data_IF_940280926789
#
_entry.id   IF_940280926789
#
_cell.length_a   1.000
_cell.length_b   1.000
_cell.length_c   1.000
_cell.angle_alpha   90.00
_cell.angle_beta   90.00
_cell.angle_gamma   90.00
#
_symmetry.space_group_name_H-M   'P 1'
#
loop_
_entity.id
_entity.type
_entity.pdbx_description
1 polymer ?
#
# COMPACT_ATOMS: atom_id res chain seq x y z
N UNK A 1 10.26 10.51 -26.25
CA UNK A 1 9.95 12.39 -26.41
C UNK A 1 10.01 11.84 -23.98
N UNK A 2 10.85 12.98 -23.42
CA UNK A 2 10.54 13.41 -21.98
C UNK A 2 9.22 13.20 -21.59
N UNK A 3 8.57 12.43 -21.10
CA UNK A 3 7.27 12.87 -20.73
C UNK A 3 7.51 13.57 -19.79
N UNK A 4 7.05 14.48 -19.71
CA UNK A 4 6.42 15.96 -19.06
C UNK A 4 6.78 15.54 -17.40
N UNK A 5 7.02 15.67 -16.04
CA UNK A 5 6.47 15.21 -15.03
C UNK A 5 5.43 15.04 -14.63
N UNK A 6 5.05 14.25 -13.49
CA UNK A 6 3.30 14.66 -13.34
C UNK A 6 2.56 15.82 -13.04
N UNK A 7 3.79 16.48 -12.66
CA UNK A 7 3.31 18.56 -12.68
C UNK A 7 3.17 18.58 -14.02
N UNK A 8 3.40 18.21 -15.35
CA UNK A 8 3.47 19.39 -16.33
C UNK A 8 2.22 18.34 -16.77
N UNK A 9 1.48 17.07 -16.61
CA UNK A 9 0.74 16.20 -17.08
C UNK A 9 -0.57 16.78 -16.60
N UNK A 10 -0.56 17.45 -14.94
CA UNK A 10 -1.49 18.21 -14.42
C UNK A 10 -2.46 19.24 -14.97
N UNK A 11 -1.41 20.05 -15.58
CA UNK A 11 -1.56 21.29 -16.19
C UNK A 11 -2.08 21.20 -17.79
N UNK A 12 -1.94 19.94 -18.42
CA UNK A 12 -1.73 19.98 -20.05
C UNK A 12 -2.80 18.92 -20.17
N UNK A 13 -2.74 17.68 -19.35
CA UNK A 13 -3.92 16.80 -19.83
C UNK A 13 -5.29 16.91 -19.57
N UNK A 14 -6.27 17.11 -20.35
CA UNK A 14 -7.92 17.45 -20.26
C UNK A 14 -8.33 16.05 -19.69
N UNK A 15 -9.25 15.92 -18.92
CA UNK A 15 -9.91 14.59 -18.18
C UNK A 15 -11.42 14.77 -18.30
N UNK A 16 -12.18 14.12 -19.29
CA UNK A 16 -13.34 14.35 -19.16
C UNK A 16 -14.12 12.86 -19.12
N UNK A 17 -14.90 12.88 -17.96
CA UNK A 17 -15.24 11.73 -17.31
C UNK A 17 -16.18 11.33 -17.75
N UNK A 18 -16.67 10.09 -17.74
CA UNK A 18 -17.95 8.95 -18.56
C UNK A 18 -18.85 8.50 -17.36
N UNK A 19 -18.24 8.11 -16.61
CA UNK A 19 -18.74 7.45 -15.58
C UNK A 19 -17.64 7.66 -14.07
N UNK A 20 -18.44 7.87 -12.77
CA UNK A 20 -17.26 7.75 -11.65
C UNK A 20 -18.63 6.97 -10.71
N UNK A 21 -18.33 6.14 -9.66
CA UNK A 21 -18.86 5.19 -8.94
C UNK A 21 -18.48 5.32 -7.46
N UNK A 22 -18.82 4.61 -6.76
CA UNK A 22 -18.11 4.36 -5.15
C UNK A 22 -18.92 3.31 -5.15
N UNK A 23 -18.10 2.22 -4.07
CA UNK A 23 -19.02 1.05 -3.40
C UNK A 23 -18.41 0.24 -2.50
N UNK A 24 -19.15 0.01 -1.08
CA UNK A 24 -18.67 -0.74 -0.08
C UNK A 24 -17.77 -2.20 -0.49
N UNK A 25 -16.36 -1.83 0.01
CA UNK A 25 -15.33 -3.16 0.15
C UNK A 25 -14.67 -3.45 1.57
N UNK A 26 -15.52 -5.01 1.81
CA UNK A 26 -15.39 -4.87 3.19
C UNK A 26 -14.26 -6.03 2.78
N UNK A 27 -13.02 -6.41 3.78
CA UNK A 27 -12.56 -7.48 3.31
C UNK A 27 -12.05 -8.00 5.36
N UNK A 28 -12.07 -9.20 4.94
CA UNK A 28 -11.98 -9.80 6.12
C UNK A 28 -10.51 -9.77 6.42
N UNK A 29 -10.06 -9.63 8.21
CA UNK A 29 -8.41 -9.88 8.48
C UNK A 29 -7.96 -11.69 8.72
N UNK A 30 -7.30 -11.92 8.23
CA UNK A 30 -6.85 -13.25 8.83
C UNK A 30 -6.86 -13.34 10.08
N UNK A 31 -5.96 -12.54 10.80
CA UNK A 31 -6.25 -12.08 12.34
C UNK A 31 -6.53 -11.02 13.07
N UNK A 32 -7.10 -10.83 14.39
CA UNK A 32 -7.67 -9.48 14.49
C UNK A 32 -6.66 -8.69 14.45
N UNK A 33 -6.09 -7.58 13.72
CA UNK A 33 -4.74 -7.06 13.95
C UNK A 33 -5.36 -5.10 15.34
N UNK A 34 -4.49 -5.27 16.24
CA UNK A 34 -4.43 -4.62 17.78
C UNK A 34 -3.74 -3.39 17.20
N UNK A 35 -4.30 -2.02 17.71
CA UNK A 35 -3.02 -1.03 17.61
C UNK A 35 -3.42 -0.72 19.26
N UNK A 36 -2.81 0.36 19.80
CA UNK A 36 -2.97 1.08 21.38
C UNK A 36 -4.49 1.36 21.14
N UNK A 37 -4.90 2.29 20.58
CA UNK A 37 -6.76 2.74 20.83
C UNK A 37 -7.78 1.53 20.12
N UNK A 38 -7.27 1.04 19.45
CA UNK A 38 -8.55 0.12 18.75
C UNK A 38 -8.28 -1.17 18.33
N UNK A 39 -9.22 -2.31 17.96
CA UNK A 39 -9.38 -3.38 17.78
C UNK A 39 -10.13 -3.50 16.37
N UNK A 40 -9.38 -4.43 15.00
CA UNK A 40 -10.02 -4.33 13.78
C UNK A 40 -9.91 -5.99 13.43
N UNK A 41 -11.30 -6.69 13.08
CA UNK A 41 -11.58 -7.63 12.66
C UNK A 41 -11.49 -7.58 11.25
N UNK A 42 -12.08 -6.54 10.67
CA UNK A 42 -12.64 -6.61 9.31
C UNK A 42 -12.45 -4.81 8.93
N UNK A 43 -11.95 -5.32 7.49
CA UNK A 43 -11.91 -3.80 6.92
C UNK A 43 -13.25 -3.46 6.27
N UNK A 44 -13.39 -1.71 6.72
CA UNK A 44 -14.74 -1.70 6.01
C UNK A 44 -14.35 -0.41 5.14
N UNK A 45 -14.10 -0.83 3.65
CA UNK A 45 -13.06 0.22 2.68
C UNK A 45 -14.29 1.29 1.99
N UNK A 46 -14.17 1.91 0.94
CA UNK A 46 -14.81 2.12 -0.14
C UNK A 46 -14.13 1.65 -1.55
N UNK A 47 -14.26 1.15 -2.58
CA UNK A 47 -13.79 0.99 -4.04
C UNK A 47 -14.69 1.84 -4.20
N UNK A 48 -13.65 3.20 -5.24
CA UNK A 48 -13.68 4.39 -6.03
C UNK A 48 -13.64 3.62 -7.78
N UNK A 49 -14.41 3.66 -8.63
CA UNK A 49 -14.30 3.79 -10.08
C UNK A 49 -14.25 4.56 -11.09
N UNK A 50 -13.86 5.09 -12.31
CA UNK A 50 -13.55 6.61 -13.06
C UNK A 50 -13.49 6.10 -14.18
N UNK A 51 -13.99 6.39 -14.74
CA UNK A 51 -13.92 5.70 -16.38
C UNK A 51 -14.28 7.34 -17.20
N UNK A 52 -13.28 7.17 -18.07
CA UNK A 52 -12.64 8.48 -18.82
C UNK A 52 -13.59 8.28 -20.48
N UNK A 53 -13.83 9.23 -20.69
CA UNK A 53 -14.86 9.48 -22.63
C UNK A 53 -13.95 8.54 -23.35
N UNK A 54 -12.60 8.21 -23.43
CA UNK A 54 -11.50 7.58 -23.97
C UNK A 54 -11.84 5.91 -23.53
N UNK A 55 -12.75 5.39 -22.60
CA UNK A 55 -12.84 4.32 -22.21
C UNK A 55 -11.87 3.85 -21.40
N UNK A 56 -11.19 4.58 -20.81
CA UNK A 56 -9.89 4.30 -19.70
C UNK A 56 -10.71 4.49 -18.32
N UNK A 57 -10.19 3.35 -17.59
CA UNK A 57 -10.81 2.89 -15.88
C UNK A 57 -9.37 3.00 -15.37
N UNK A 58 -10.03 3.85 -13.83
CA UNK A 58 -8.91 4.14 -12.51
C UNK A 58 -9.66 3.48 -11.69
N UNK A 59 -9.00 2.71 -9.95
CA UNK A 59 -9.53 2.86 -9.42
C UNK A 59 -8.68 3.56 -7.71
N UNK A 60 -9.69 3.26 -6.62
CA UNK A 60 -8.63 3.80 -5.95
C UNK A 60 -9.50 3.69 -4.33
N UNK A 61 -9.27 3.13 -3.71
CA UNK A 61 -9.40 2.71 -2.52
C UNK A 61 -9.40 2.83 -0.90
N UNK A 62 -10.26 4.40 -0.62
CA UNK A 62 -10.22 4.74 0.67
C UNK A 62 -10.58 4.28 1.61
N UNK A 63 -9.64 4.41 3.05
CA UNK A 63 -9.94 3.38 4.35
C UNK A 63 -10.67 4.23 5.67
N UNK A 64 -11.46 3.08 5.87
CA UNK A 64 -12.64 3.77 7.14
C UNK A 64 -12.44 2.44 8.38
N UNK A 65 -12.90 2.36 9.27
CA UNK A 65 -12.36 3.51 10.47
C UNK A 65 -11.43 3.70 10.97
N UNK A 66 -11.25 4.76 11.77
CA UNK A 66 -10.21 5.28 12.97
C UNK A 66 -9.02 6.45 12.44
N UNK A 67 -9.37 6.72 11.26
CA UNK A 67 -8.65 7.66 10.52
C UNK A 67 -8.74 9.31 10.15
N UNK A 68 -10.17 9.41 9.61
CA UNK A 68 -10.71 10.66 9.58
C UNK A 68 -12.79 10.29 10.42
N UNK A 69 -13.64 11.41 10.05
CA UNK A 69 -14.36 11.49 11.05
C UNK A 69 -15.75 10.55 10.24
N UNK A 70 -14.73 9.87 9.40
CA UNK A 70 -16.30 9.04 8.39
C UNK A 70 -16.29 7.75 8.93
N UNK A 71 -17.22 7.06 8.86
CA UNK A 71 -17.99 5.85 8.51
C UNK A 71 -18.01 5.83 7.54
N UNK A 72 -18.11 4.64 7.37
CA UNK A 72 -18.37 3.49 6.09
C UNK A 72 -19.65 4.10 4.86
N UNK A 73 -20.47 4.38 5.72
CA UNK A 73 -21.95 5.19 5.18
C UNK A 73 -21.61 6.31 5.04
N UNK A 74 -20.96 7.17 6.00
CA UNK A 74 -20.80 8.98 5.35
C UNK A 74 -19.54 8.66 4.49
N UNK A 75 -18.59 8.31 3.90
CA UNK A 75 -17.91 8.31 2.94
C UNK A 75 -18.39 8.15 2.08
N UNK A 76 -19.40 6.91 1.72
CA UNK A 76 -20.12 6.38 0.59
C UNK A 76 -20.85 7.93 0.15
N UNK A 77 -21.30 8.29 0.90
CA UNK A 77 -22.29 9.98 0.55
C UNK A 77 -21.67 10.91 0.00
N UNK A 78 -20.50 11.15 0.40
CA UNK A 78 -19.31 11.76 0.15
C UNK A 78 -18.86 11.48 -1.08
N UNK A 79 -18.41 10.32 -1.36
CA UNK A 79 -18.09 9.73 -2.73
C UNK A 79 -19.14 9.58 -4.17
N UNK A 80 -20.56 9.70 -3.15
CA UNK A 80 -21.57 9.88 -4.54
C UNK A 80 -21.58 11.23 -4.77
N UNK A 81 -21.61 12.37 -4.40
CA UNK A 81 -22.15 13.46 -4.18
C UNK A 81 -20.42 14.67 -5.19
N UNK A 82 -19.31 13.29 -4.66
CA UNK A 82 -18.02 13.95 -5.89
C UNK A 82 -18.13 13.17 -6.98
N UNK A 83 -18.74 11.64 -7.46
CA UNK A 83 -19.02 10.97 -8.27
C UNK A 83 -19.68 11.91 -9.06
N UNK A 84 -20.89 12.31 -8.78
CA UNK A 84 -22.10 12.73 -9.32
C UNK A 84 -21.59 14.45 -10.21
N UNK A 85 -20.77 15.25 -9.65
CA UNK A 85 -20.22 16.43 -9.73
C UNK A 85 -19.05 15.77 -11.27
N UNK A 86 -18.24 14.93 -10.81
CA UNK A 86 -17.23 14.26 -11.78
C UNK A 86 -17.96 13.69 -13.44
N UNK A 87 -19.02 13.21 -13.35
CA UNK A 87 -20.23 12.58 -14.33
C UNK A 87 -20.35 13.94 -14.57
N UNK A 88 -21.12 15.29 -14.41
CA UNK A 88 -21.68 16.27 -15.21
C UNK A 88 -20.97 17.01 -15.28
N UNK A 89 -19.51 16.99 -14.97
CA UNK A 89 -18.46 18.35 -15.15
C UNK A 89 -17.86 18.33 -16.40
N UNK A 90 -17.78 19.03 -17.42
CA UNK A 90 -17.30 19.40 -18.66
C UNK A 90 -15.77 19.19 -18.34
N UNK A 91 -15.12 18.60 -19.23
CA UNK A 91 -13.82 18.67 -19.56
C UNK A 91 -12.60 19.69 -18.84
N UNK A 92 -11.93 19.01 -17.90
CA UNK A 92 -10.91 20.36 -17.09
C UNK A 92 -10.02 19.91 -17.34
N UNK A 93 -8.89 20.57 -16.58
CA UNK A 93 -6.84 19.90 -16.81
C UNK A 93 -7.01 19.37 -15.87
N UNK A 94 -6.41 18.29 -15.74
CA UNK A 94 -6.25 16.96 -14.30
C UNK A 94 -6.48 18.01 -13.03
N UNK A 95 -5.19 18.75 -13.10
CA UNK A 95 -4.73 19.94 -12.05
C UNK A 95 -5.97 20.74 -10.99
N UNK A 96 -6.26 21.25 -12.09
CA UNK A 96 -7.62 22.00 -11.69
C UNK A 96 -8.92 21.23 -10.98
N UNK A 97 -8.82 19.69 -11.56
CA UNK A 97 -10.27 19.28 -11.41
C UNK A 97 -9.97 18.55 -10.29
N UNK A 98 -8.31 18.35 -9.79
CA UNK A 98 -8.10 17.73 -8.14
C UNK A 98 -8.20 18.68 -6.94
N UNK A 99 -8.19 19.94 -7.53
CA UNK A 99 -8.06 21.45 -6.75
C UNK A 99 -9.61 21.68 -6.05
N UNK A 100 -10.93 21.20 -7.22
CA UNK A 100 -12.16 21.29 -7.08
C UNK A 100 -12.36 19.88 -6.43
N UNK A 101 -12.10 18.70 -6.38
CA UNK A 101 -11.99 17.49 -5.41
C UNK A 101 -11.31 18.08 -4.09
N UNK A 102 -10.62 18.73 -3.83
CA UNK A 102 -10.05 18.76 -2.65
C UNK A 102 -11.05 20.26 -1.88
N UNK A 103 -11.48 20.99 -2.69
CA UNK A 103 -12.25 21.87 -2.33
C UNK A 103 -13.72 21.25 -1.77
N UNK A 104 -14.60 20.17 -2.66
CA UNK A 104 -15.30 19.47 -2.19
C UNK A 104 -15.51 18.70 -0.79
N UNK A 105 -14.02 18.18 -0.56
CA UNK A 105 -13.77 17.39 0.42
C UNK A 105 -12.88 17.88 1.30
N UNK A 106 -13.22 19.25 2.30
CA UNK A 106 -11.87 20.18 2.77
C UNK A 106 -11.66 18.98 4.04
N UNK A 107 -9.87 19.34 4.11
CA UNK A 107 -9.60 19.29 5.44
C UNK A 107 -9.57 18.04 5.59
N UNK A 108 -8.73 17.61 6.98
CA UNK A 108 -8.51 15.87 7.18
C UNK A 108 -9.87 15.06 7.46
N UNK A 109 -10.66 15.37 7.82
CA UNK A 109 -12.09 14.83 8.02
C UNK A 109 -12.58 13.97 6.89
N UNK A 110 -12.45 14.72 5.53
CA UNK A 110 -12.60 13.88 4.45
C UNK A 110 -11.06 13.41 3.38
N UNK A 111 -10.24 13.54 4.55
CA UNK A 111 -8.92 13.40 3.55
C UNK A 111 -8.91 11.93 2.87
N UNK A 112 -9.43 10.59 3.61
CA UNK A 112 -9.32 9.06 3.17
C UNK A 112 -10.59 8.98 1.99
N UNK A 113 -11.49 9.46 1.90
CA UNK A 113 -12.18 9.61 0.63
C UNK A 113 -11.44 10.60 -0.67
N UNK A 114 -11.09 11.35 -0.34
CA UNK A 114 -10.48 12.34 -1.34
C UNK A 114 -9.12 11.96 -2.13
N UNK A 115 -8.07 11.22 -1.25
CA UNK A 115 -7.19 10.48 -1.43
C UNK A 115 -7.59 9.40 -2.25
N UNK A 116 -8.63 8.40 -2.21
CA UNK A 116 -9.73 7.11 -3.12
C UNK A 116 -10.04 8.21 -3.83
N UNK A 117 -10.54 9.20 -4.59
CA UNK A 117 -11.13 9.88 -5.35
C UNK A 117 -10.12 10.04 -6.26
N UNK A 118 -8.98 10.93 -6.03
CA UNK A 118 -7.63 11.47 -6.86
C UNK A 118 -6.91 10.38 -6.99
N UNK A 119 -7.27 8.97 -5.98
CA UNK A 119 -5.96 7.54 -6.88
C UNK A 119 -6.69 7.55 -8.10
N UNK A 120 -7.99 6.93 -8.27
CA UNK A 120 -9.04 6.59 -9.08
C UNK A 120 -9.18 7.65 -10.77
N UNK A 121 -8.75 8.51 -10.14
CA UNK A 121 -8.04 9.86 -11.47
C UNK A 121 -7.27 9.66 -11.78
N UNK A 122 -6.13 9.86 -11.43
CA UNK A 122 -4.78 9.39 -11.89
C UNK A 122 -4.29 8.04 -12.39
N UNK A 123 -4.96 6.86 -11.65
CA UNK A 123 -4.93 5.94 -12.29
C UNK A 123 -5.74 5.77 -13.45
N UNK A 124 -6.87 5.96 -13.82
CA UNK A 124 -7.53 6.24 -15.29
C UNK A 124 -6.93 7.49 -16.21
N UNK A 125 -6.01 8.22 -15.96
CA UNK A 125 -5.46 9.43 -16.77
C UNK A 125 -4.32 8.08 -17.14
N UNK A 126 -3.48 7.85 -15.97
CA UNK A 126 -2.23 7.29 -16.14
C UNK A 126 -2.54 5.74 -17.60
N UNK A 127 -3.67 5.14 -17.52
CA UNK A 127 -4.35 4.38 -18.14
C UNK A 127 -4.59 4.88 -19.37
N UNK A 128 -4.99 5.82 -19.58
CA UNK A 128 -5.70 6.38 -21.22
C UNK A 128 -4.29 6.55 -21.87
N UNK A 129 -2.85 7.48 -21.39
CA UNK A 129 -1.93 6.83 -22.12
C UNK A 129 -0.89 6.31 -21.97
N UNK A 130 -1.21 5.36 -21.24
CA UNK A 130 -0.56 3.84 -21.50
C UNK A 130 0.85 4.17 -20.40
N UNK A 131 1.14 4.50 -19.61
CA UNK A 131 2.31 4.75 -18.30
C UNK A 131 2.15 4.07 -17.15
N UNK A 132 2.39 3.25 -16.93
CA UNK A 132 2.52 3.12 -15.61
C UNK A 132 3.05 4.07 -14.28
N UNK A 133 1.93 4.04 -13.37
CA UNK A 133 2.02 5.01 -12.16
C UNK A 133 3.16 5.23 -11.59
N UNK A 134 3.76 4.23 -11.99
CA UNK A 134 5.85 4.46 -10.90
C UNK A 134 5.91 5.08 -11.91
N UNK A 135 6.36 5.34 -13.38
CA UNK A 135 6.96 6.01 -14.32
C UNK A 135 6.40 7.15 -14.36
N UNK A 136 5.06 7.41 -13.98
CA UNK A 136 4.57 9.07 -13.83
C UNK A 136 4.75 9.54 -12.88
N UNK A 137 5.17 9.01 -11.83
CA UNK A 137 5.72 9.75 -10.82
C UNK A 137 7.65 9.73 -10.61
N UNK A 138 7.88 9.36 -12.18
CA UNK A 138 9.27 10.41 -11.77
C UNK A 138 10.28 8.38 -12.51
N UNK A 139 9.97 7.66 -12.15
CA UNK A 139 10.73 6.18 -12.42
C UNK A 139 11.53 6.08 -12.01
N UNK A 140 11.87 6.73 -10.63
CA UNK A 140 13.00 6.12 -9.55
C UNK A 140 13.51 4.48 -9.57
N UNK A 141 12.47 3.78 -9.66
CA UNK A 141 12.65 2.34 -9.00
C UNK A 141 11.47 1.54 -9.30
N UNK A 142 11.79 0.24 -9.53
CA UNK A 142 10.88 -0.87 -10.14
C UNK A 142 10.47 -1.52 -8.62
N UNK A 143 11.17 -1.44 -7.85
CA UNK A 143 11.44 -2.32 -6.22
C UNK A 143 11.83 -1.59 -4.88
N UNK A 144 10.95 -2.16 -4.36
CA UNK A 144 10.57 -1.34 -2.75
C UNK A 144 11.55 -2.54 -1.80
N UNK A 145 11.70 -2.18 -0.63
CA UNK A 145 12.16 -2.69 0.34
C UNK A 145 11.10 -2.37 1.19
N UNK A 146 9.94 -3.18 1.63
CA UNK A 146 9.03 -3.40 2.62
C UNK A 146 9.35 -3.61 4.44
N UNK A 147 9.27 -3.06 5.62
CA UNK A 147 8.76 -3.85 6.90
C UNK A 147 7.73 -4.73 6.98
N UNK A 148 7.16 -5.34 7.92
CA UNK A 148 6.49 -5.85 8.21
C UNK A 148 6.23 -5.74 9.62
N UNK A 149 4.56 -5.34 9.80
CA UNK A 149 4.11 -5.25 11.27
C UNK A 149 4.29 -6.14 12.24
N UNK A 150 4.06 -6.16 13.50
CA UNK A 150 3.90 -7.02 14.58
C UNK A 150 3.14 -6.29 15.09
N UNK A 151 1.80 -6.60 15.77
CA UNK A 151 0.80 -6.23 16.63
C UNK A 151 1.26 -6.16 18.24
N UNK A 152 0.73 -5.19 18.94
CA UNK A 152 0.94 -5.34 20.43
C UNK A 152 0.00 -6.76 20.27
N UNK A 153 0.92 -7.79 21.12
CA UNK A 153 0.93 -9.11 21.56
C UNK A 153 1.79 -9.49 22.78
N UNK A 154 1.60 -10.62 23.51
CA UNK A 154 2.77 -11.29 24.12
C UNK A 154 4.33 -11.29 23.92
N UNK A 155 5.38 -11.15 24.59
CA UNK A 155 6.38 -11.58 24.41
C UNK A 155 6.94 -12.34 23.34
N UNK A 156 6.22 -13.65 24.08
CA UNK A 156 6.54 -15.19 22.99
C UNK A 156 5.86 -14.75 21.90
N UNK A 157 4.56 -14.41 21.93
CA UNK A 157 4.05 -14.13 20.03
C UNK A 157 4.87 -13.46 19.33
N UNK A 158 4.89 -12.51 19.80
CA UNK A 158 6.03 -11.79 19.49
C UNK A 158 7.24 -12.03 18.41
N UNK A 159 8.05 -12.81 19.50
CA UNK A 159 9.21 -13.42 18.87
C UNK A 159 8.56 -14.67 17.57
N UNK A 160 7.46 -14.91 17.92
CA UNK A 160 7.22 -15.97 17.21
C UNK A 160 6.63 -15.89 15.59
N UNK A 161 6.32 -14.56 15.71
CA UNK A 161 5.94 -13.66 14.85
C UNK A 161 7.13 -13.06 13.84
N UNK A 162 8.00 -12.66 14.63
CA UNK A 162 9.16 -12.41 14.10
C UNK A 162 10.02 -13.48 13.46
N UNK A 163 10.39 -14.44 13.70
CA UNK A 163 10.28 -15.90 12.91
C UNK A 163 10.01 -16.10 12.16
N UNK A 164 8.17 -16.27 12.05
CA UNK A 164 7.62 -16.54 10.79
C UNK A 164 7.71 -15.36 9.92
N UNK A 165 7.82 -13.83 9.87
CA UNK A 165 8.53 -12.92 9.23
C UNK A 165 9.96 -12.98 8.83
N UNK A 166 10.63 -13.42 9.53
CA UNK A 166 12.30 -13.49 8.82
C UNK A 166 12.15 -14.54 7.86
N UNK A 167 12.02 -15.79 8.44
CA UNK A 167 11.35 -16.75 7.39
C UNK A 167 11.51 -16.66 6.07
N UNK A 168 10.40 -15.23 6.06
CA UNK A 168 9.61 -14.71 4.73
C UNK A 168 10.26 -14.03 3.78
N UNK A 169 11.83 -13.56 4.55
CA UNK A 169 12.66 -12.34 4.07
C UNK A 169 12.69 -11.12 4.33
N UNK A 170 11.76 -11.05 5.99
CA UNK A 170 11.46 -9.38 6.64
C UNK A 170 12.64 -9.17 7.51
N UNK A 171 13.35 -7.96 7.31
CA UNK A 171 14.95 -8.06 8.02
C UNK A 171 14.24 -6.27 8.57
N UNK A 172 12.88 -5.80 8.46
CA UNK A 172 12.58 -4.52 9.44
C UNK A 172 11.32 -5.30 9.51
N UNK A 173 11.17 -4.84 10.92
CA UNK A 173 9.76 -5.40 11.62
C UNK A 173 8.98 -3.95 12.39
N UNK A 174 8.26 -3.45 12.15
CA UNK A 174 7.35 -2.49 12.83
C UNK A 174 6.92 -3.03 13.51
N UNK A 175 6.91 -2.43 14.75
CA UNK A 175 6.29 -2.86 16.41
C UNK A 175 4.98 -1.89 16.78
N UNK A 176 3.94 -2.38 17.05
CA UNK A 176 3.08 -1.47 17.72
C UNK A 176 3.10 -1.52 19.04
N UNK A 177 3.17 -0.39 19.87
CA UNK A 177 3.89 -0.17 21.36
C UNK A 177 2.85 1.06 21.84
N UNK A 178 2.56 1.55 23.16
CA UNK A 178 1.81 2.81 23.39
C UNK A 178 1.04 2.12 24.44
N UNK A 179 0.65 0.51 24.79
CA UNK A 179 0.20 0.70 25.86
C UNK A 179 0.46 0.55 27.20
N UNK A 180 1.99 0.07 27.58
CA UNK A 180 2.58 0.10 28.38
C UNK A 180 4.56 -0.10 28.16
N UNK A 181 4.94 0.90 28.76
CA UNK A 181 6.28 1.35 28.46
C UNK A 181 7.04 0.13 28.84
N UNK A 182 6.65 -0.94 29.99
CA UNK A 182 7.43 -2.01 30.29
C UNK A 182 7.16 -3.01 29.68
N UNK A 183 5.86 -3.80 29.28
CA UNK A 183 5.63 -4.68 28.35
C UNK A 183 6.24 -4.13 27.18
N UNK A 184 6.35 -3.05 26.68
CA UNK A 184 6.75 -3.10 25.48
C UNK A 184 7.97 -3.14 24.90
N UNK A 185 8.79 -2.92 26.32
CA UNK A 185 10.01 -2.78 26.09
C UNK A 185 10.61 -4.23 26.39
N UNK A 186 9.71 -5.33 26.82
CA UNK A 186 9.82 -6.94 27.25
C UNK A 186 9.51 -7.46 25.92
N UNK A 187 8.54 -6.76 25.55
CA UNK A 187 8.37 -7.35 23.84
C UNK A 187 9.69 -7.53 22.94
N UNK A 188 10.36 -5.69 22.62
CA UNK A 188 12.08 -5.61 22.02
C UNK A 188 12.74 -6.16 22.38
N UNK A 189 12.98 -6.99 23.43
CA UNK A 189 13.59 -7.22 24.50
C UNK A 189 13.77 -8.88 23.77
N UNK A 190 12.75 -9.81 23.58
CA UNK A 190 12.30 -10.95 23.29
C UNK A 190 12.66 -10.91 21.67
N UNK A 191 12.13 -10.16 21.04
CA UNK A 191 12.80 -10.70 19.30
C UNK A 191 14.12 -10.04 19.41
N UNK A 192 14.75 -9.40 19.99
CA UNK A 192 15.98 -8.81 19.92
C UNK A 192 17.26 -10.13 20.28
N UNK A 193 16.70 -10.88 21.04
CA UNK A 193 17.18 -11.92 21.61
C UNK A 193 17.12 -13.15 20.40
N UNK A 194 15.88 -13.37 19.55
CA UNK A 194 16.37 -14.27 18.65
C UNK A 194 16.99 -13.98 17.75
N UNK A 195 16.11 -12.28 17.15
CA UNK A 195 16.89 -12.06 15.95
C UNK A 195 17.71 -10.80 16.16
N UNK A 196 18.83 -10.93 16.50
CA UNK A 196 19.63 -9.31 16.98
C UNK A 196 19.92 -8.57 15.71
N UNK A 197 19.75 -9.04 14.66
CA UNK A 197 20.23 -8.19 13.65
C UNK A 197 18.81 -7.39 12.72
N UNK A 198 17.63 -7.81 13.43
CA UNK A 198 16.82 -7.35 12.86
C UNK A 198 16.33 -5.94 13.06
N UNK A 199 15.45 -4.77 12.01
CA UNK A 199 15.79 -2.95 12.60
C UNK A 199 14.40 -3.38 12.69
N UNK A 200 13.92 -2.11 13.87
CA UNK A 200 12.58 -2.01 14.31
C UNK A 200 12.51 -0.41 13.93
N UNK A 201 11.21 -0.36 13.57
CA UNK A 201 10.14 0.25 13.54
C UNK A 201 9.48 0.65 14.45
N UNK A 202 9.27 1.36 15.63
CA UNK A 202 7.96 1.50 16.89
C UNK A 202 7.23 2.54 16.32
N UNK A 203 5.70 2.26 16.48
CA UNK A 203 4.38 2.91 16.09
C UNK A 203 3.98 2.99 17.34
N UNK A 204 3.72 4.12 18.13
CA UNK A 204 3.09 3.66 19.56
C UNK A 204 1.82 4.38 19.43
N UNK A 205 1.24 5.03 18.15
CA UNK A 205 -0.34 5.12 17.56
C UNK A 205 -0.84 6.80 18.78
N UNK A 206 0.15 7.48 19.31
CA UNK A 206 0.15 8.01 20.49
C UNK A 206 -0.37 7.75 21.68
N UNK A 207 -0.11 6.65 21.82
CA UNK A 207 -0.22 5.83 23.12
C UNK A 207 0.58 6.37 24.03
N UNK A 208 2.03 6.84 24.13
CA UNK A 208 2.57 7.43 25.06
C UNK A 208 2.65 8.94 25.40
N UNK A 209 2.81 9.24 26.49
CA UNK A 209 3.00 10.47 27.04
C UNK A 209 4.51 11.42 26.55
N UNK A 210 4.65 12.51 26.00
CA UNK A 210 5.43 13.08 25.98
C UNK A 210 6.91 12.13 26.56
N UNK A 211 6.62 12.23 28.13
CA UNK A 211 7.78 11.85 28.94
C UNK A 211 7.93 10.20 28.83
N UNK A 212 6.74 9.13 28.14
CA UNK A 212 7.25 7.57 27.62
C UNK A 212 7.76 7.82 26.86
N UNK A 213 7.28 9.09 25.79
CA UNK A 213 7.67 9.10 23.97
C UNK A 213 9.56 9.69 24.54
N UNK A 214 9.61 10.23 25.60
CA UNK A 214 11.01 10.75 25.47
C UNK A 214 11.49 9.89 26.39
N UNK A 215 11.10 8.77 26.84
CA UNK A 215 11.91 7.90 28.02
C UNK A 215 12.52 6.39 26.80
N UNK A 216 11.29 6.33 26.24
CA UNK A 216 11.34 5.50 24.83
C UNK A 216 12.22 5.98 23.58
N UNK A 217 12.49 7.74 23.89
CA UNK A 217 12.77 8.03 22.59
C UNK A 217 14.38 8.08 23.09
N UNK A 218 15.21 8.81 24.50
CA UNK A 218 16.08 8.28 25.01
C UNK A 218 16.89 6.70 24.89
N UNK A 219 16.01 6.31 24.68
CA UNK A 219 16.47 4.57 24.56
C UNK A 219 15.97 4.40 23.26
N UNK A 220 15.16 5.22 22.22
CA UNK A 220 15.36 5.00 20.49
C UNK A 220 14.29 5.81 20.48
N UNK A 221 14.41 7.07 19.46
CA UNK A 221 13.63 8.00 18.95
C UNK A 221 11.83 7.34 18.18
N UNK A 222 10.56 8.04 17.67
CA UNK A 222 9.83 9.00 17.34
C UNK A 222 8.77 9.47 17.67
N UNK A 223 8.22 10.60 16.92
CA UNK A 223 6.85 11.28 17.29
C UNK A 223 5.67 11.35 15.66
N UNK A 224 4.85 11.89 15.41
CA UNK A 224 3.62 11.74 14.61
C UNK A 224 3.41 12.67 13.62
N UNK A 225 3.17 12.70 12.33
CA UNK A 225 2.64 13.57 11.56
C UNK A 225 1.15 13.90 10.92
N UNK A 226 0.08 14.81 10.43
CA UNK A 226 -0.96 14.59 10.11
C UNK A 226 -1.72 15.98 9.21
N UNK A 227 -0.50 16.93 8.92
CA UNK A 227 -0.86 18.31 7.83
C UNK A 227 0.59 18.48 7.51
N UNK A 228 0.39 19.50 6.20
CA UNK A 228 1.15 20.14 6.03
C UNK A 228 1.84 21.28 7.19
N UNK A 229 1.13 21.50 7.52
CA UNK A 229 1.48 22.50 8.70
C UNK A 229 2.14 22.23 9.87
N UNK A 230 1.78 20.02 9.81
CA UNK A 230 2.14 19.78 11.30
C UNK A 230 3.81 19.69 10.61
N UNK A 231 4.26 19.43 9.38
CA UNK A 231 5.43 18.92 8.36
C UNK A 231 6.01 20.16 9.14
N UNK A 232 5.83 21.13 8.46
CA UNK A 232 6.22 22.33 8.98
C UNK A 232 6.83 22.49 10.26
N UNK A 233 5.67 22.45 11.52
CA UNK A 233 5.93 22.83 12.52
C UNK A 233 7.27 21.47 12.59
N UNK A 234 7.07 20.46 12.77
CA UNK A 234 7.97 19.48 12.90
C UNK A 234 9.48 19.94 12.44
N UNK A 235 9.37 20.29 10.99
CA UNK A 235 10.72 20.56 10.35
C UNK A 235 11.32 21.74 11.20
N UNK A 236 10.60 22.28 11.50
CA UNK A 236 10.85 24.15 12.03
C UNK A 236 11.30 24.30 13.87
N UNK A 237 10.54 23.12 14.14
CA UNK A 237 10.97 22.27 15.27
C UNK A 237 11.63 21.24 15.63
N UNK A 238 12.50 21.04 14.56
CA UNK A 238 13.37 19.87 14.55
C UNK A 238 13.11 18.54 15.48
N UNK A 239 11.32 18.45 15.60
CA UNK A 239 11.05 17.62 16.23
C UNK A 239 10.67 16.05 15.66
N UNK A 240 10.76 15.65 14.70
CA UNK A 240 11.46 14.04 14.13
C UNK A 240 12.33 14.17 13.26
N UNK A 241 13.02 13.10 13.21
CA UNK A 241 13.98 12.89 11.96
C UNK A 241 13.52 11.92 10.71
N UNK A 242 12.74 11.67 11.03
CA UNK A 242 11.55 10.82 10.12
C UNK A 242 10.20 11.68 9.82
N UNK A 243 9.23 11.46 8.83
CA UNK A 243 7.86 11.89 8.04
C UNK A 243 7.40 10.69 7.85
N UNK A 244 6.18 9.91 8.24
CA UNK A 244 5.40 9.07 7.79
C UNK A 244 4.40 9.59 7.23
N UNK A 245 4.54 9.27 5.58
CA UNK A 245 3.49 9.79 4.55
C UNK A 245 1.95 8.31 4.59
N UNK A 246 1.15 9.28 4.59
CA UNK A 246 0.03 8.12 4.61
C UNK A 246 -1.17 9.07 3.72
N UNK A 247 -1.06 8.17 2.84
CA UNK A 247 -2.46 9.11 1.32
C UNK A 247 -4.47 9.57 2.14
N UNK A 248 -4.19 8.15 2.62
CA UNK A 248 -5.47 8.57 3.70
C UNK A 248 -5.49 9.39 4.36
N UNK A 249 -4.22 9.99 4.56
CA UNK A 249 -4.65 10.95 5.96
C UNK A 249 -4.30 12.33 5.47
N UNK A 250 -3.93 12.78 4.06
CA UNK A 250 -3.31 13.96 3.70
C UNK A 250 -4.34 14.10 1.98
N UNK A 251 -4.62 12.90 1.65
CA UNK A 251 -5.13 13.22 0.17
C UNK A 251 -3.75 13.19 -0.91
N UNK A 252 -3.59 12.74 -1.87
CA UNK A 252 -2.72 12.50 -2.98
C UNK A 252 -2.30 13.75 -3.27
N UNK A 253 -2.18 15.18 -3.20
CA UNK A 253 -1.97 16.34 -3.66
C UNK A 253 -1.31 16.43 -2.08
N UNK A 254 -1.64 16.45 -1.07
CA UNK A 254 -1.10 16.97 0.30
C UNK A 254 -0.28 16.53 0.46
N UNK A 255 -0.11 15.30 -0.30
CA UNK A 255 0.94 14.18 0.19
C UNK A 255 2.71 15.00 -0.90
N UNK A 256 2.10 15.32 -1.71
CA UNK A 256 2.96 15.59 -2.37
C UNK A 256 3.60 16.92 -1.92
N UNK A 257 2.49 17.79 -1.54
CA UNK A 257 3.32 18.81 -1.26
C UNK A 257 4.14 18.84 0.36
N UNK A 258 3.87 17.89 1.09
CA UNK A 258 4.30 17.49 1.96
C UNK A 258 6.02 16.70 2.08
N UNK A 259 6.19 15.84 0.87
CA UNK A 259 7.04 15.28 0.87
C UNK A 259 8.53 16.25 0.07
N UNK A 260 7.27 17.35 -1.03
CA UNK A 260 8.54 18.32 -1.40
C UNK A 260 9.04 19.39 0.31
N UNK A 261 8.45 19.55 0.79
CA UNK A 261 8.96 20.62 1.87
C UNK A 261 9.56 19.69 2.50
N UNK A 262 9.50 18.31 2.92
CA UNK A 262 10.09 17.14 3.80
C UNK A 262 11.55 17.31 3.28
N UNK A 263 11.64 17.06 1.67
CA UNK A 263 13.00 16.68 1.09
C UNK A 263 13.83 17.80 0.88
N UNK A 264 13.27 19.04 0.71
CA UNK A 264 13.90 20.35 1.05
C UNK A 264 14.48 20.34 2.36
N UNK A 265 13.95 20.31 3.32
CA UNK A 265 14.57 20.40 4.86
C UNK A 265 15.66 19.09 5.09
N UNK A 266 15.88 17.95 3.65
CA UNK A 266 16.39 17.28 4.49
C UNK A 266 16.11 16.28 5.42
N UNK A 267 14.56 15.81 5.60
CA UNK A 267 14.21 15.04 6.58
C UNK A 267 13.80 14.01 6.05
N UNK A 268 13.86 12.55 6.38
CA UNK A 268 13.83 11.55 6.03
C UNK A 268 12.61 10.92 5.77
N UNK A 269 11.70 10.60 4.87
CA UNK A 269 10.46 10.26 4.58
C UNK A 269 10.43 8.48 4.35
N UNK A 270 9.13 8.12 5.45
CA UNK A 270 8.93 7.06 5.33
C UNK A 270 7.45 6.74 4.57
N UNK A 271 6.76 6.11 3.59
CA UNK A 271 5.42 5.74 2.97
C UNK A 271 4.78 4.98 4.06
N UNK A 272 3.48 4.85 4.05
CA UNK A 272 2.92 3.87 5.01
C UNK A 272 1.90 3.88 4.53
N UNK A 273 0.39 2.94 4.92
CA UNK A 273 -0.89 3.67 4.60
C UNK A 273 -1.19 2.98 6.52
N UNK A 274 -2.91 2.95 6.27
CA UNK A 274 -3.67 2.31 7.24
C UNK A 274 -4.09 0.74 6.83
N UNK A 275 -5.14 0.58 7.45
CA UNK A 275 -5.25 -1.29 7.30
C UNK A 275 -5.75 -1.31 5.92
N UNK A 276 -5.15 -1.40 4.77
CA UNK A 276 -5.63 -1.03 3.18
C UNK A 276 -5.78 -2.39 2.42
N UNK A 277 -6.28 -2.32 1.14
CA UNK A 277 -6.39 -3.43 0.35
C UNK A 277 -5.38 -3.13 -0.72
N UNK A 278 -4.60 -3.74 -1.39
CA UNK A 278 -3.75 -3.32 -2.47
C UNK A 278 -4.32 -2.43 -3.25
N UNK A 279 -5.59 -1.93 -3.15
CA UNK A 279 -5.86 -0.78 -3.82
C UNK A 279 -4.93 0.29 -3.22
N UNK A 280 -5.17 0.67 -2.53
CA UNK A 280 -4.46 2.23 -1.78
C UNK A 280 -2.66 1.66 -1.89
N UNK A 281 -2.87 0.13 -1.01
CA UNK A 281 -1.28 0.35 -0.81
C UNK A 281 -0.15 -0.04 -1.78
N UNK A 282 -1.17 -0.35 -3.10
CA UNK A 282 -0.71 -0.40 -4.51
C UNK A 282 -0.59 1.22 -4.98
N UNK A 283 -1.14 1.71 -4.71
CA UNK A 283 -0.40 2.94 -5.26
C UNK A 283 0.05 3.94 -4.65
N UNK A 284 0.29 3.96 -3.30
CA UNK A 284 1.32 4.16 -2.68
C UNK A 284 2.68 3.37 -2.99
N UNK A 285 2.84 2.39 -3.08
CA UNK A 285 3.89 1.45 -3.74
C UNK A 285 4.38 2.54 -4.85
N UNK A 286 3.69 2.91 -5.66
CA UNK A 286 3.74 3.20 -7.19
C UNK A 286 4.36 4.94 -6.93
N UNK A 287 3.89 5.44 -5.68
CA UNK A 287 4.57 6.65 -5.68
C UNK A 287 5.52 6.97 -4.85
N UNK A 288 5.58 6.04 -4.28
CA UNK A 288 7.90 5.88 -3.15
C UNK A 288 8.71 5.26 -4.21
N UNK A 289 8.12 4.24 -5.55
CA UNK A 289 8.88 3.44 -6.27
C UNK A 289 8.98 4.82 -7.57
N UNK A 290 7.93 5.59 -7.82
CA UNK A 290 8.26 7.10 -8.55
C UNK A 290 9.23 7.72 -8.26
N UNK A 291 8.88 8.15 -7.09
CA UNK A 291 10.03 9.24 -6.47
C UNK A 291 11.31 9.20 -5.60
N UNK A 292 11.38 7.93 -5.48
CA UNK A 292 12.97 7.36 -5.10
C UNK A 292 13.17 7.81 -3.82
N UNK A 293 12.32 8.76 -2.92
CA UNK A 293 12.84 9.50 -2.10
C UNK A 293 12.43 8.95 -0.42
N UNK A 294 11.80 7.79 -0.36
CA UNK A 294 11.75 7.27 1.02
C UNK A 294 12.73 6.10 1.32
N UNK A 295 13.26 6.44 2.81
CA UNK A 295 13.97 5.96 3.07
C UNK A 295 13.60 4.22 3.88
N UNK A 296 12.26 4.67 3.98
CA UNK A 296 11.33 3.65 4.94
C UNK A 296 10.06 3.34 4.01
N UNK A 297 9.69 2.14 4.06
CA UNK A 297 8.54 1.48 2.98
C UNK A 297 7.65 0.61 4.39
N UNK A 298 6.34 0.82 4.45
CA UNK A 298 5.29 0.09 5.36
C UNK A 298 4.00 -0.04 4.42
N UNK A 299 4.14 -0.94 3.78
CA UNK A 299 3.56 -1.70 2.51
C UNK A 299 3.07 -2.92 3.10
N UNK A 300 3.07 -3.07 3.99
CA UNK A 300 2.37 -4.68 4.60
C UNK A 300 0.75 -5.13 4.43
N UNK A 301 0.21 -4.51 4.88
CA UNK A 301 -1.44 -4.59 5.20
C UNK A 301 -2.24 -5.26 4.08
N UNK A 302 -1.49 -5.83 3.47
CA UNK A 302 -2.64 -6.28 2.10
C UNK A 302 -2.08 -8.02 2.54
N UNK A 303 -0.94 -8.19 2.94
CA UNK A 303 -0.83 -9.74 3.45
C UNK A 303 -1.14 -10.10 4.74
N UNK A 304 -1.94 -8.74 5.02
CA UNK A 304 -2.71 -9.75 6.53
C UNK A 304 -4.45 -9.37 6.30
N UNK A 305 -4.83 -9.43 5.23
CA UNK A 305 -5.65 -9.79 4.60
C UNK A 305 -6.19 -10.92 4.17
N UNK A 306 -7.56 -11.34 4.54
CA UNK A 306 -8.10 -12.98 4.58
C UNK A 306 -8.10 -12.98 3.07
N UNK A 307 -8.35 -12.45 2.15
CA UNK A 307 -8.46 -12.32 0.77
C UNK A 307 -7.90 -10.92 0.17
N UNK A 308 -7.86 -11.06 -1.51
CA UNK A 308 -7.55 -10.02 -2.05
C UNK A 308 -7.84 -10.23 -3.06
N UNK A 309 -9.41 -9.40 -3.07
CA UNK A 309 -9.94 -9.16 -4.38
C UNK A 309 -9.42 -8.18 -5.31
N UNK A 310 -8.32 -7.86 -5.59
CA UNK A 310 -7.34 -6.96 -6.75
C UNK A 310 -6.69 -7.85 -7.53
N UNK A 311 -7.04 -7.22 -8.73
CA UNK A 311 -6.04 -8.00 -9.59
C UNK A 311 -4.93 -6.96 -10.28
N UNK A 312 -3.88 -7.24 -10.04
CA UNK A 312 -2.61 -6.36 -11.03
C UNK A 312 -1.92 -5.89 -9.16
N UNK A 313 -1.59 -4.53 -9.28
CA UNK A 313 -0.71 -4.20 -8.83
C UNK A 313 0.92 -4.66 -8.29
N UNK A 314 1.26 -4.51 -7.03
CA UNK A 314 2.24 -4.90 -6.28
C UNK A 314 2.48 -6.33 -6.41
N UNK A 315 3.80 -6.80 -6.23
CA UNK A 315 3.85 -8.55 -6.03
C UNK A 315 5.11 -7.92 -5.22
N UNK A 316 4.57 -9.43 -3.81
CA UNK A 316 5.68 -9.50 -2.97
C UNK A 316 6.63 -10.76 -3.03
N UNK A 317 7.86 -10.14 -3.22
CA UNK A 317 8.61 -11.28 -3.66
C UNK A 317 10.16 -11.41 -2.50
N UNK A 318 10.54 -12.87 -2.43
CA UNK A 318 11.68 -12.81 -1.97
C UNK A 318 12.84 -12.50 -2.86
N UNK A 319 13.72 -11.44 -3.07
CA UNK A 319 14.94 -12.05 -3.98
C UNK A 319 16.27 -12.70 -3.73
N UNK A 320 16.10 -13.51 -4.73
CA UNK A 320 17.16 -14.53 -4.20
C UNK A 320 17.97 -13.36 -5.62
N UNK A 321 19.42 -12.98 -4.81
CA UNK A 321 20.52 -12.94 -5.55
C UNK A 321 21.05 -11.82 -6.31
N UNK A 322 20.33 -10.53 -5.62
CA UNK A 322 20.87 -9.22 -6.42
C UNK A 322 22.33 -8.48 -5.47
N UNK A 323 23.29 -8.87 -6.33
CA UNK A 323 24.12 -8.49 -5.90
C UNK A 323 24.46 -6.75 -6.40
N UNK A 324 24.01 -6.12 -5.79
CA UNK A 324 23.85 -4.62 -5.56
C UNK A 324 24.94 -4.13 -4.13
N UNK A 325 25.90 -3.60 -4.23
CA UNK A 325 27.16 -3.53 -3.01
C UNK A 325 26.34 -2.89 -1.71
N UNK A 326 26.47 -3.70 -1.02
CA UNK A 326 26.45 -3.71 0.51
C UNK A 326 25.84 -2.38 1.18
N UNK A 327 24.52 -2.18 0.69
CA UNK A 327 24.18 -1.53 2.63
C UNK A 327 24.28 -2.04 3.40
N UNK A 328 25.55 -1.06 4.01
CA UNK A 328 25.84 -1.89 5.35
C UNK A 328 26.45 -3.40 5.60
N UNK A 329 27.02 -4.10 4.58
CA UNK A 329 27.71 -4.70 4.82
C UNK A 329 27.14 -6.39 5.53
N UNK A 330 25.31 -6.69 5.05
CA UNK A 330 25.01 -8.08 5.21
C UNK A 330 24.58 -8.65 3.76
N UNK A 331 24.38 -9.71 3.65
CA UNK A 331 24.16 -10.58 2.68
C UNK A 331 22.73 -10.55 2.03
N UNK A 332 22.84 -10.59 0.69
CA UNK A 332 22.40 -10.03 -0.67
C UNK A 332 20.89 -11.27 -0.55
N UNK A 333 20.56 -12.38 0.21
CA UNK A 333 19.81 -13.30 -0.02
C UNK A 333 18.14 -12.83 0.44
N UNK A 334 18.04 -11.89 1.61
CA UNK A 334 17.19 -11.65 2.87
C UNK A 334 16.43 -10.48 2.53
N UNK A 335 16.41 -10.11 1.53
CA UNK A 335 15.19 -8.65 1.45
C UNK A 335 14.01 -9.14 1.16
N UNK A 336 12.99 -9.00 1.36
CA UNK A 336 11.33 -8.95 0.82
C UNK A 336 11.48 -7.80 -0.08
N UNK A 337 10.60 -8.31 -1.34
CA UNK A 337 10.92 -6.62 -2.14
C UNK A 337 9.29 -6.82 -3.18
N UNK A 338 8.99 -5.52 -2.49
CA UNK A 338 7.44 -5.04 -3.68
C UNK A 338 8.09 -4.73 -5.05
N UNK A 339 7.46 -5.61 -5.69
CA UNK A 339 8.04 -5.37 -7.40
C UNK A 339 6.96 -4.76 -7.56
N UNK A 340 6.90 -3.59 -8.34
CA UNK A 340 6.04 -2.41 -9.20
C UNK A 340 5.94 -3.44 -10.26
N UNK A 341 4.35 -3.78 -10.61
CA UNK A 341 4.30 -4.51 -12.17
C UNK A 341 4.40 -3.63 -13.13
N UNK A 342 5.04 -3.64 -14.38
CA UNK A 342 5.26 -2.80 -15.48
C UNK A 342 3.94 -2.79 -15.80
N UNK A 343 2.76 -3.83 -16.07
CA UNK A 343 1.79 -3.87 -16.90
C UNK A 343 0.91 -4.62 -15.76
N UNK A 344 -0.25 -3.77 -14.88
CA UNK A 344 -1.88 -4.53 -15.25
C UNK A 344 -2.61 -3.16 -14.30
N UNK A 345 -3.49 -2.69 -14.58
CA UNK A 345 -4.47 -1.81 -14.60
C UNK A 345 -5.35 -2.48 -13.13
N UNK A 346 -5.08 -1.62 -11.89
CA UNK A 346 -6.40 -2.45 -10.83
C UNK A 346 -7.48 -3.08 -11.40
N UNK A 347 -8.18 -3.58 -10.50
CA UNK A 347 -9.49 -4.35 -10.53
C UNK A 347 -10.00 -5.13 -9.37
N UNK A 348 -11.12 -4.87 -9.35
CA UNK A 348 -11.74 -5.49 -8.23
C UNK A 348 -12.86 -6.58 -8.51
N UNK A 349 -12.60 -8.08 -7.87
CA UNK A 349 -13.51 -9.06 -8.38
C UNK A 349 -14.90 -8.93 -7.44
N UNK A 350 -15.91 -8.60 -8.11
CA UNK A 350 -16.97 -8.82 -7.21
C UNK A 350 -17.50 -10.09 -7.06
N UNK A 351 -17.92 -10.62 -5.91
CA UNK A 351 -18.54 -12.11 -5.62
C UNK A 351 -19.88 -12.29 -6.22
N UNK A 352 -20.06 -13.26 -6.54
CA UNK A 352 -21.12 -13.49 -7.84
C UNK A 352 -21.48 -12.99 -8.84
N UNK A 353 -20.14 -12.85 -9.58
CA UNK A 353 -20.72 -13.49 -11.28
C UNK A 353 -19.36 -13.13 -12.15
N UNK A 354 -18.86 -14.58 -12.60
CA UNK A 354 -17.70 -14.88 -13.37
C UNK A 354 -17.91 -13.88 -15.23
N UNK A 355 -17.86 -12.43 -15.08
CA UNK A 355 -17.80 -12.38 -16.49
C UNK A 355 -16.74 -12.53 -17.08
N UNK A 356 -17.22 -13.80 -17.99
CA UNK A 356 -15.75 -14.39 -18.94
C UNK A 356 -15.66 -13.56 -20.12
N UNK A 357 -14.61 -12.74 -20.36
CA UNK A 357 -14.20 -11.47 -21.36
C UNK A 357 -13.79 -13.03 -22.21
N UNK A 358 -14.72 -13.25 -23.04
CA UNK A 358 -13.84 -13.91 -24.22
C UNK A 358 -13.12 -12.77 -25.14
N UNK A 359 -11.96 -13.72 -25.62
CA UNK A 359 -10.63 -13.40 -26.72
C UNK A 359 -9.69 -12.51 -25.99
N UNK A 360 -9.08 -13.20 -25.16
CA UNK A 360 -7.29 -13.05 -25.79
C UNK A 360 -6.52 -14.42 -25.21
N UNK A 361 -5.92 -14.70 -26.26
CA UNK A 361 -5.18 -16.46 -25.65
C UNK A 361 -3.53 -15.54 -25.26
N UNK A 362 -2.70 -16.13 -24.81
CA UNK A 362 -1.35 -16.45 -24.17
C UNK A 362 -1.15 -17.84 -23.48
N UNK A 363 -0.70 -18.60 -24.08
CA UNK A 363 -0.46 -20.08 -23.42
C UNK A 363 0.93 -20.29 -22.72
N UNK A 364 0.91 -21.32 -21.97
CA UNK A 364 1.99 -21.76 -21.40
C UNK A 364 1.58 -23.31 -20.49
N UNK A 365 1.91 -24.11 -20.72
CA UNK A 365 1.50 -25.31 -20.47
C UNK A 365 1.89 -26.30 -19.31
N UNK A 366 1.24 -26.96 -18.72
CA UNK A 366 1.28 -28.54 -18.03
C UNK A 366 2.79 -28.92 -17.07
N UNK A 367 2.29 -29.30 -16.03
CA UNK A 367 1.15 -30.24 -15.24
C UNK A 367 1.86 -30.87 -14.10
N UNK A 368 0.89 -31.11 -12.78
CA UNK A 368 1.06 -31.54 -12.15
C UNK A 368 -0.21 -32.18 -11.08
N UNK A 369 -0.45 -33.56 -11.37
CA UNK A 369 -1.06 -34.76 -10.44
C UNK A 369 -2.89 -34.37 -10.67
N UNK A 370 -3.10 -35.62 -10.52
CA UNK A 370 -3.80 -36.80 -9.72
C UNK A 370 -4.12 -38.03 -10.41
N UNK A 371 -3.82 -39.38 -10.34
CA UNK A 371 -4.65 -40.21 -9.37
C UNK A 371 -5.86 -41.02 -9.31
N UNK A 372 -5.73 -42.24 -9.91
CA UNK A 372 -6.44 -43.47 -9.32
C UNK A 372 -7.81 -43.82 -9.65
N UNK A 373 -9.04 -44.15 -10.68
CA UNK A 373 -9.55 -45.47 -10.40
C UNK A 373 -9.83 -46.38 -11.62
N UNK A 374 -9.34 -47.47 -11.02
CA UNK A 374 -9.20 -48.58 -12.20
C UNK A 374 -10.72 -49.59 -12.49
N UNK A 375 -10.73 -50.44 -13.37
CA UNK A 375 -11.66 -51.14 -13.82
C UNK A 375 -11.04 -52.05 -15.11
N UNK A 376 -10.81 -53.19 -15.07
CA UNK A 376 -10.42 -54.28 -15.92
C UNK A 376 -10.09 -54.40 -17.11
N UNK A 377 -9.26 -55.07 -17.60
CA UNK A 377 -9.36 -56.59 -18.24
C UNK A 377 -8.56 -55.98 -19.96
N UNK A 378 -7.93 -57.21 -20.49
CA UNK A 378 -7.72 -57.52 -22.24
C UNK A 378 -6.44 -56.94 -22.46
N UNK A 379 -5.33 -57.30 -22.69
CA UNK A 379 -4.96 -58.18 -22.83
C UNK A 379 -3.65 -58.28 -24.32
N UNK A 380 -2.27 -59.22 -24.01
CA UNK A 380 -1.42 -59.29 -25.34
C UNK A 380 -0.85 -57.73 -25.20
N UNK A 381 0.73 -57.90 -26.04
CA UNK A 381 1.77 -58.95 -25.82
C UNK A 381 2.92 -58.53 -26.08
N UNK A 382 4.08 -58.96 -25.72
CA UNK A 382 5.39 -58.61 -25.93
C UNK A 382 5.64 -57.90 -26.95
N UNK A 383 6.76 -57.20 -26.96
CA UNK A 383 8.31 -57.02 -27.52
C UNK A 383 9.12 -56.37 -26.92
N UNK A 384 10.60 -56.91 -27.74
CA UNK A 384 11.62 -56.78 -26.67
C UNK A 384 12.40 -56.01 -26.83
N UNK A 385 13.20 -54.93 -26.19
CA UNK A 385 14.25 -54.09 -26.56
C UNK A 385 15.35 -54.93 -27.50
N UNK A 386 16.45 -54.51 -28.01
CA UNK A 386 17.32 -53.56 -27.23
C UNK A 386 18.11 -52.56 -27.96
N UNK A 387 18.68 -51.53 -27.54
CA UNK A 387 19.80 -50.71 -28.05
C UNK A 387 20.21 -50.21 -29.26
N UNK A 388 20.64 -49.28 -29.44
CA UNK A 388 22.24 -48.63 -29.49
C UNK A 388 22.23 -47.21 -29.28
#
# INVERSE_FOLDING_TARGET
MAIGGFDELRDTFSVNVARAEGRPLNVPLVAPFTIASSRLDTVGNVALRVELRCGSVGWGGPVLPSVTAEDQPTALAAASAVCDFLTHSPPMALGPLLEEIASHLPGHDFASIRAGIEMALIDAVANSIHIPLWTLFGGASRSLITDITIPIVAPKEAAELAAKYKKRGFNILKLKVGKNLSSDIEVLSAIRQVHPFCRFILDANEGYTTNEAIEVLEKLNDESCRGLDDAKRIIDGNLAHVINIKLAKLGVLGALDVIEVARAAGTELMIGGMVETRLAMGFAGHLAAGLGCFKYVDLDTPLLLSDDPVIGGYEVSSLPGLNQETCDGYPSHLFLCVRIASTRRFQIVGGNHVIMLKNSVVCCVELAHQFQRGVSTGGAELDVMPRI
#
